data_IF_349712397258
#
_entry.id   IF_349712397258
#
_cell.length_a   1.000
_cell.length_b   1.000
_cell.length_c   1.000
_cell.angle_alpha   90.00
_cell.angle_beta   90.00
_cell.angle_gamma   90.00
#
_symmetry.space_group_name_H-M   'P 1'
#
loop_
_entity.id
_entity.type
_entity.pdbx_description
1 polymer ?
#
# COMPACT_ATOMS: atom_id res chain seq x y z
N UNK A 1 2.08 9.60 7.54
CA UNK A 1 1.97 11.02 7.61
C UNK A 1 1.60 11.45 5.96
N UNK A 2 1.00 12.90 6.10
CA UNK A 2 1.38 13.24 4.39
C UNK A 2 2.52 14.02 3.94
N UNK A 3 3.33 14.08 4.82
CA UNK A 3 4.99 14.38 4.93
C UNK A 3 5.57 13.38 4.40
N UNK A 4 5.55 11.68 5.19
CA UNK A 4 6.14 10.64 4.28
C UNK A 4 5.48 10.45 2.91
N UNK A 5 4.10 10.76 3.27
CA UNK A 5 4.06 10.27 1.98
C UNK A 5 4.62 11.08 0.95
N UNK A 6 4.79 12.78 0.77
CA UNK A 6 5.11 13.43 -0.16
C UNK A 6 6.67 13.31 -0.68
N UNK A 7 7.34 13.08 0.70
CA UNK A 7 8.92 11.80 0.50
C UNK A 7 9.13 10.93 -0.33
N UNK A 8 8.13 9.80 -0.01
CA UNK A 8 7.83 8.65 -0.95
C UNK A 8 7.58 8.84 -2.48
N UNK A 9 6.52 9.79 -2.97
CA UNK A 9 6.08 10.25 -3.77
C UNK A 9 7.33 10.89 -4.85
N UNK A 10 8.08 11.77 -3.97
CA UNK A 10 9.00 12.82 -4.70
C UNK A 10 10.08 11.00 -4.98
N UNK A 11 10.46 10.47 -4.49
CA UNK A 11 11.28 9.52 -4.43
C UNK A 11 10.99 8.69 -5.62
N UNK A 12 9.78 7.99 -6.05
CA UNK A 12 9.07 7.15 -6.78
C UNK A 12 8.96 8.25 -8.47
N UNK A 13 9.05 9.45 -8.51
CA UNK A 13 9.16 10.65 -9.57
C UNK A 13 10.42 10.49 -10.07
N UNK A 14 11.02 10.85 -9.23
CA UNK A 14 13.08 10.82 -9.23
C UNK A 14 13.26 9.08 -9.71
N UNK A 15 13.12 8.28 -9.75
CA UNK A 15 12.89 7.32 -10.11
C UNK A 15 12.31 6.40 -11.62
N UNK A 16 11.37 7.60 -12.24
CA UNK A 16 10.56 7.14 -13.20
C UNK A 16 9.46 6.57 -12.89
N UNK A 17 9.18 6.08 -11.97
CA UNK A 17 8.24 5.06 -11.53
C UNK A 17 6.68 5.63 -11.14
N UNK A 18 6.55 7.03 -11.05
CA UNK A 18 5.37 8.05 -11.58
C UNK A 18 5.78 9.10 -11.81
N UNK A 19 4.50 9.74 -12.51
CA UNK A 19 4.71 10.96 -13.00
C UNK A 19 3.32 11.58 -12.17
N UNK A 20 3.89 13.49 -12.15
CA UNK A 20 2.58 14.01 -12.18
C UNK A 20 2.74 15.28 -13.21
N UNK A 21 1.42 14.88 -13.58
CA UNK A 21 0.98 16.09 -14.74
C UNK A 21 0.98 16.98 -14.32
N UNK A 22 2.13 18.17 -15.33
CA UNK A 22 1.83 19.47 -15.25
C UNK A 22 1.17 20.37 -15.17
N UNK A 23 -0.32 19.59 -15.45
CA UNK A 23 -1.87 20.70 -15.73
C UNK A 23 -2.87 19.53 -15.05
N UNK A 24 -3.51 19.99 -14.45
CA UNK A 24 -4.54 18.98 -13.97
C UNK A 24 -5.42 18.28 -15.57
N UNK A 25 -6.00 16.93 -15.78
CA UNK A 25 -6.40 16.73 -16.84
C UNK A 25 -7.80 16.96 -16.67
N UNK A 26 -8.32 17.08 -15.49
CA UNK A 26 -9.86 17.90 -15.22
C UNK A 26 -9.83 18.49 -14.02
N UNK A 27 -10.32 19.14 -13.83
CA UNK A 27 -10.45 20.20 -12.34
C UNK A 27 -9.10 20.46 -11.85
N UNK A 28 -8.64 20.40 -10.86
CA UNK A 28 -7.90 21.15 -9.95
C UNK A 28 -6.73 20.14 -9.35
N UNK A 29 -7.30 19.05 -9.77
CA UNK A 29 -5.98 17.89 -9.09
C UNK A 29 -5.10 17.58 -9.89
N UNK A 30 -3.65 17.29 -9.42
CA UNK A 30 -2.66 16.71 -10.00
C UNK A 30 -2.55 15.63 -9.58
N UNK A 31 -3.28 14.47 -10.29
CA UNK A 31 -3.35 13.16 -9.71
C UNK A 31 -1.50 12.59 -9.76
N UNK A 32 -0.68 12.00 -9.05
CA UNK A 32 0.19 11.41 -9.34
C UNK A 32 0.05 9.46 -10.32
N UNK A 33 0.39 9.49 -11.14
CA UNK A 33 0.19 8.27 -11.85
C UNK A 33 1.49 7.79 -11.94
N UNK A 34 0.82 6.42 -12.59
CA UNK A 34 2.19 5.26 -12.72
C UNK A 34 2.64 5.45 -14.13
N UNK A 35 4.04 5.19 -14.60
CA UNK A 35 4.33 5.30 -15.59
C UNK A 35 4.28 3.59 -16.06
N UNK A 36 4.23 3.55 -17.23
CA UNK A 36 4.73 1.98 -18.07
C UNK A 36 5.71 1.17 -16.79
N UNK A 37 7.07 2.02 -16.89
CA UNK A 37 8.13 1.51 -16.14
C UNK A 37 7.87 1.72 -14.51
N UNK A 38 6.82 2.17 -13.80
CA UNK A 38 6.04 1.95 -13.29
C UNK A 38 5.01 0.95 -12.51
N UNK A 39 4.80 0.67 -13.83
CA UNK A 39 3.63 -0.66 -14.11
C UNK A 39 4.36 -1.80 -13.68
N UNK A 40 5.20 -2.04 -14.41
CA UNK A 40 5.94 -2.90 -14.54
C UNK A 40 6.95 -3.46 -13.29
N UNK A 41 7.44 -2.45 -12.43
CA UNK A 41 8.43 -2.22 -11.07
C UNK A 41 6.96 -2.82 -10.31
N UNK A 42 5.62 -2.70 -10.14
CA UNK A 42 4.76 -2.70 -9.39
C UNK A 42 4.40 -4.24 -9.51
N UNK A 43 4.57 -4.88 -10.85
CA UNK A 43 3.72 -5.94 -11.15
C UNK A 43 5.07 -7.24 -10.46
N UNK A 44 6.57 -6.67 -9.92
CA UNK A 44 7.29 -7.84 -9.38
C UNK A 44 7.31 -7.46 -8.27
N UNK A 45 7.16 -6.08 -7.74
CA UNK A 45 7.01 -6.18 -6.02
C UNK A 45 5.58 -6.75 -5.60
N UNK A 46 4.47 -6.87 -6.40
CA UNK A 46 3.35 -7.31 -5.54
C UNK A 46 3.65 -9.06 -6.29
N UNK A 47 4.50 -9.31 -6.73
CA UNK A 47 4.71 -10.96 -6.93
C UNK A 47 5.91 -11.51 -5.92
N UNK A 48 6.69 -10.59 -5.51
CA UNK A 48 7.90 -10.89 -4.48
C UNK A 48 7.21 -10.97 -2.87
N UNK A 49 6.13 -9.94 -3.15
CA UNK A 49 5.16 -9.61 -2.03
C UNK A 49 4.37 -11.09 -1.70
N UNK A 50 3.45 -11.64 -2.71
CA UNK A 50 2.96 -12.63 -2.40
C UNK A 50 3.54 -14.38 -2.37
N UNK A 51 4.67 -13.95 -3.06
CA UNK A 51 5.53 -15.03 -2.25
C UNK A 51 5.83 -14.98 -1.08
N UNK A 52 6.24 -13.90 -0.33
CA UNK A 52 6.22 -13.64 1.04
C UNK A 52 5.18 -14.35 1.68
N UNK A 53 4.27 -13.65 1.11
CA UNK A 53 2.63 -14.40 1.97
C UNK A 53 2.19 -15.50 2.31
N UNK A 54 2.92 -16.21 0.77
CA UNK A 54 2.89 -17.75 0.74
C UNK A 54 3.66 -18.59 1.60
N UNK A 55 5.12 -17.86 1.58
CA UNK A 55 5.73 -18.52 2.25
C UNK A 55 5.57 -18.26 3.91
N UNK A 56 5.08 -17.33 4.74
CA UNK A 56 4.60 -17.11 5.39
C UNK A 56 3.20 -18.30 5.84
N UNK A 57 2.45 -18.41 5.25
CA UNK A 57 1.57 -19.21 5.21
C UNK A 57 1.69 -20.78 5.25
N UNK A 58 2.73 -21.67 4.39
CA UNK A 58 3.17 -22.37 4.31
C UNK A 58 2.56 -23.45 4.86
N UNK A 59 2.59 -23.47 6.06
CA UNK A 59 2.35 -24.53 7.06
C UNK A 59 1.19 -24.07 7.87
N UNK A 60 0.07 -23.51 7.54
CA UNK A 60 -0.95 -23.45 7.90
C UNK A 60 -2.17 -24.17 7.08
N UNK A 61 -3.40 -24.33 7.50
CA UNK A 61 -3.85 -25.02 6.85
C UNK A 61 -5.53 -23.76 6.51
N UNK A 62 -6.38 -24.11 5.82
CA UNK A 62 -7.16 -22.91 5.44
C UNK A 62 -8.16 -21.80 6.46
N UNK A 63 -8.02 -22.43 7.60
CA UNK A 63 -8.54 -22.49 9.01
C UNK A 63 -7.57 -21.18 9.88
N UNK A 64 -6.98 -22.05 9.68
CA UNK A 64 -5.45 -21.00 10.30
C UNK A 64 -5.67 -20.04 9.48
N UNK A 65 -5.45 -19.69 8.26
CA UNK A 65 -4.84 -18.59 7.56
C UNK A 65 -6.25 -17.44 7.54
N UNK A 66 -7.31 -18.02 7.61
CA UNK A 66 -8.45 -17.31 7.53
C UNK A 66 -8.35 -16.49 9.06
N UNK A 67 -8.11 -17.47 10.17
CA UNK A 67 -7.79 -16.83 12.01
C UNK A 67 -7.04 -15.71 11.62
N UNK A 68 -5.86 -15.84 11.21
CA UNK A 68 -4.81 -14.96 11.11
C UNK A 68 -5.17 -13.58 10.55
N UNK A 69 -5.87 -13.58 9.35
CA UNK A 69 -6.23 -12.99 8.39
C UNK A 69 -7.52 -11.87 9.57
N UNK A 70 -8.08 -12.92 10.08
CA UNK A 70 -9.20 -11.71 11.14
C UNK A 70 -8.27 -10.92 12.68
N UNK A 71 -7.59 -11.84 12.58
CA UNK A 71 -7.01 -11.43 13.84
C UNK A 71 -6.16 -10.33 13.50
N UNK A 72 -5.52 -9.82 12.25
CA UNK A 72 -4.57 -8.85 12.00
C UNK A 72 -5.32 -7.61 11.54
N UNK A 73 -6.68 -8.54 11.27
CA UNK A 73 -7.47 -6.97 10.72
C UNK A 73 -8.07 -6.30 11.87
N UNK A 74 -8.47 -6.89 13.06
CA UNK A 74 -8.87 -6.27 14.30
C UNK A 74 -7.94 -5.29 14.66
N UNK A 75 -6.54 -6.01 14.52
CA UNK A 75 -5.32 -5.63 15.70
C UNK A 75 -5.20 -3.85 14.36
N UNK A 76 -5.68 -3.88 12.96
CA UNK A 76 -5.22 -2.75 12.17
C UNK A 76 -6.45 -1.98 12.99
N UNK A 77 -7.81 -2.33 12.69
CA UNK A 77 -8.55 -1.41 13.16
C UNK A 77 -8.66 -0.86 14.51
N UNK A 78 -8.41 -1.68 15.83
CA UNK A 78 -7.79 -1.00 17.39
C UNK A 78 -7.00 0.26 16.92
N UNK A 79 -5.78 0.03 15.63
CA UNK A 79 -4.91 0.83 15.66
C UNK A 79 -5.02 2.00 14.94
N UNK A 80 -6.60 2.09 14.38
CA UNK A 80 -6.64 3.22 13.50
C UNK A 80 -7.88 3.89 13.98
N UNK A 81 -8.81 3.75 14.95
CA UNK A 81 -9.32 3.98 16.12
C UNK A 81 -9.17 4.87 17.04
N UNK A 82 -9.52 6.16 16.79
CA UNK A 82 -8.71 6.95 17.91
C UNK A 82 -9.41 6.85 19.28
N UNK A 83 -8.15 6.77 20.34
CA UNK A 83 -9.13 6.21 22.00
C UNK A 83 -9.81 6.50 22.34
N UNK A 84 -11.17 5.97 22.30
CA UNK A 84 -12.52 6.29 22.86
C UNK A 84 -12.39 6.87 24.64
N UNK A 85 -12.54 8.49 24.39
CA UNK A 85 -12.07 9.22 26.01
C UNK A 85 -13.18 8.05 26.72
N UNK A 86 -12.37 7.82 28.02
CA UNK A 86 -13.06 6.49 28.83
C UNK A 86 -13.97 7.90 29.59
N UNK A 87 -14.73 8.07 29.71
CA UNK A 87 -15.81 8.47 30.48
C UNK A 87 -15.86 8.16 32.26
#
# INVERSE_FOLDING_TARGET
TRQSMNVLLQALERQGLVIRPARAPVGRALPTELTDLGRRQLKTASAAVRRVEQNMLANLDASEQNQMRRLLTTCIASLTEPPTPAT
#
